data_IF_892439029785
#
_entry.id   IF_892439029785
#
_cell.length_a   1.000
_cell.length_b   1.000
_cell.length_c   1.000
_cell.angle_alpha   90.00
_cell.angle_beta   90.00
_cell.angle_gamma   90.00
#
_symmetry.space_group_name_H-M   'P 1'
#
loop_
_entity.id
_entity.type
_entity.pdbx_description
1 polymer ?
#
# COMPACT_ATOMS: atom_id res chain seq x y z
N UNK A 1 -8.18 14.34 -10.16
CA UNK A 1 -8.64 12.65 -10.04
C UNK A 1 -9.74 12.58 -9.45
N UNK A 2 -10.97 11.86 -9.99
CA UNK A 2 -11.67 11.40 -8.90
C UNK A 2 -12.08 9.74 -8.88
N UNK A 3 -12.18 9.40 -8.07
CA UNK A 3 -11.99 7.81 -7.95
C UNK A 3 -13.51 7.32 -7.51
N UNK A 4 -13.77 6.61 -8.51
CA UNK A 4 -15.86 6.15 -8.01
C UNK A 4 -15.48 4.54 -7.56
N UNK A 5 -16.26 4.26 -6.75
CA UNK A 5 -16.58 2.68 -6.24
C UNK A 5 -17.85 2.73 -6.81
N UNK A 6 -18.25 0.97 -6.48
CA UNK A 6 -19.63 0.79 -6.83
C UNK A 6 -20.19 1.12 -5.61
N UNK A 7 -21.48 1.48 -5.46
CA UNK A 7 -22.58 2.10 -4.53
C UNK A 7 -22.91 1.16 -3.79
N UNK A 8 -23.05 -0.49 -3.78
CA UNK A 8 -22.81 -1.03 -2.43
C UNK A 8 -22.49 -1.37 -1.65
N UNK A 9 -20.61 -0.45 -2.02
CA UNK A 9 -19.67 -1.06 -1.38
C UNK A 9 -19.39 0.98 -0.17
N UNK A 10 -19.40 0.39 1.23
CA UNK A 10 -19.72 1.36 2.03
C UNK A 10 -18.57 2.13 2.13
N UNK A 11 -18.82 3.40 2.63
CA UNK A 11 -17.92 4.26 2.51
C UNK A 11 -16.98 3.87 3.53
N UNK A 12 -17.51 3.41 4.96
CA UNK A 12 -16.51 3.06 5.73
C UNK A 12 -15.94 1.71 5.58
N UNK A 13 -16.31 1.06 4.79
CA UNK A 13 -15.01 -0.30 4.30
C UNK A 13 -14.20 0.54 3.76
N UNK A 14 -14.63 1.17 2.89
CA UNK A 14 -13.30 1.63 2.26
C UNK A 14 -12.57 2.17 2.99
N UNK A 15 -12.54 3.42 3.82
CA UNK A 15 -11.99 4.08 4.43
C UNK A 15 -10.93 3.22 5.92
N UNK A 16 -11.71 2.09 5.94
CA UNK A 16 -11.34 0.47 7.43
C UNK A 16 -10.34 0.22 6.46
N UNK A 17 -10.35 -0.37 4.70
CA UNK A 17 -9.49 -0.64 4.25
C UNK A 17 -8.18 0.13 3.98
N UNK A 18 -8.19 0.95 3.85
CA UNK A 18 -7.40 1.90 3.53
C UNK A 18 -6.57 2.35 4.42
N UNK A 19 -7.23 2.59 5.54
CA UNK A 19 -6.19 2.79 7.25
C UNK A 19 -6.13 1.93 7.17
N UNK A 20 -6.65 -0.01 7.11
CA UNK A 20 -5.43 -0.71 7.53
C UNK A 20 -4.42 -1.25 6.79
N UNK A 21 -4.13 -1.06 5.11
CA UNK A 21 -2.97 -1.31 3.79
C UNK A 21 -2.31 0.19 4.59
N UNK A 22 -2.66 1.20 4.78
CA UNK A 22 -1.76 2.21 5.62
C UNK A 22 -0.76 1.55 6.69
N UNK A 23 -1.27 1.19 7.59
CA UNK A 23 -0.77 0.25 8.50
C UNK A 23 -0.07 -1.06 8.21
N UNK A 24 -0.29 -0.93 7.49
CA UNK A 24 0.73 -2.61 7.01
C UNK A 24 1.37 -2.52 6.14
N UNK A 25 1.56 -1.21 5.69
CA UNK A 25 3.10 -0.64 5.40
C UNK A 25 3.85 -0.50 6.15
N UNK A 26 3.05 0.29 6.60
CA UNK A 26 4.00 1.15 7.96
C UNK A 26 4.72 -0.13 8.64
N UNK A 27 3.90 -0.99 8.70
CA UNK A 27 4.33 -2.04 9.54
C UNK A 27 5.49 -2.95 9.55
N UNK A 28 6.04 -2.64 7.72
CA UNK A 28 6.84 -3.69 7.52
C UNK A 28 8.37 -3.02 7.54
N UNK A 29 8.39 -1.59 8.10
CA UNK A 29 9.54 -1.16 8.14
C UNK A 29 10.05 -1.97 10.00
N UNK A 30 9.68 -1.55 10.67
CA UNK A 30 9.77 -2.36 12.06
C UNK A 30 9.78 -3.80 12.24
N UNK A 31 9.02 -4.28 11.14
CA UNK A 31 9.16 -5.85 11.33
C UNK A 31 10.44 -6.33 10.59
N UNK A 32 10.97 -5.32 9.23
CA UNK A 32 12.59 -5.83 9.19
C UNK A 32 13.78 -5.33 9.46
N UNK A 33 13.85 -4.36 10.64
CA UNK A 33 14.46 -3.60 11.79
C UNK A 33 14.37 -4.68 12.95
N UNK A 34 13.58 -5.63 13.10
CA UNK A 34 13.60 -5.96 14.20
C UNK A 34 14.27 -7.65 13.69
N UNK A 35 14.22 -8.25 12.47
CA UNK A 35 14.25 -9.01 11.42
C UNK A 35 13.00 -10.10 11.57
N UNK A 36 12.11 -9.62 12.18
CA UNK A 36 11.20 -10.20 12.08
C UNK A 36 10.38 -10.50 10.47
N UNK A 37 9.71 -11.50 9.78
CA UNK A 37 9.39 -11.66 8.89
C UNK A 37 8.42 -10.01 8.35
N UNK A 38 8.98 -9.98 7.02
CA UNK A 38 8.20 -8.91 6.79
C UNK A 38 7.90 -9.03 5.25
N UNK A 39 8.27 -10.49 4.87
CA UNK A 39 7.69 -10.41 3.44
C UNK A 39 6.75 -11.54 3.13
N UNK A 40 6.18 -12.25 3.77
CA UNK A 40 4.76 -12.95 3.92
C UNK A 40 3.91 -11.87 4.20
N UNK A 41 3.74 -11.11 5.32
CA UNK A 41 2.99 -9.84 5.14
C UNK A 41 2.81 -9.26 4.03
N UNK A 42 3.70 -8.37 3.61
CA UNK A 42 4.24 -7.79 2.25
C UNK A 42 3.14 -8.54 0.75
N UNK A 43 3.34 -9.72 0.64
CA UNK A 43 2.89 -10.72 -0.30
C UNK A 43 1.58 -10.75 -0.14
N UNK A 44 0.63 -10.66 0.80
CA UNK A 44 -0.87 -10.32 1.79
C UNK A 44 -1.06 -9.03 1.50
N UNK A 45 -0.20 -8.12 1.75
CA UNK A 45 -0.50 -6.53 1.21
C UNK A 45 -0.77 -6.38 -0.08
N UNK A 46 -0.11 -7.10 -0.73
CA UNK A 46 -0.17 -6.92 -3.06
C UNK A 46 -1.38 -7.72 -2.92
N UNK A 47 -1.62 -8.33 -2.54
CA UNK A 47 -2.79 -9.06 -3.16
C UNK A 47 -4.62 -8.32 -2.24
N UNK A 48 -4.31 -7.61 -1.09
CA UNK A 48 -5.38 -7.05 -0.94
C UNK A 48 -5.40 -5.66 -1.43
N UNK A 49 -4.14 -4.98 -2.01
CA UNK A 49 -4.07 -3.59 -3.25
C UNK A 49 -4.78 -4.17 -4.24
N UNK A 50 -4.17 -5.17 -4.69
CA UNK A 50 -4.96 -5.32 -6.05
C UNK A 50 -5.85 -5.71 -6.47
N UNK A 51 -7.21 -6.47 -5.18
CA UNK A 51 -8.37 -6.55 -5.16
C UNK A 51 -8.74 -5.36 -5.11
N UNK A 52 -8.41 -4.08 -4.33
CA UNK A 52 -8.71 -2.74 -4.10
C UNK A 52 -9.23 -2.56 -5.21
N UNK A 53 -7.82 -1.98 -6.47
CA UNK A 53 -7.61 -1.77 -7.69
C UNK A 53 -9.22 -2.09 -8.76
N UNK A 54 -9.47 -3.12 -8.60
CA UNK A 54 -10.84 -4.28 -9.13
C UNK A 54 -11.70 -3.52 -8.78
N UNK A 55 -11.90 -2.79 -7.74
CA UNK A 55 -13.08 -2.48 -6.77
C UNK A 55 -13.32 -0.69 -6.82
N UNK A 56 -12.44 -0.02 -7.21
CA UNK A 56 -11.92 1.41 -7.08
C UNK A 56 -11.60 1.58 -8.54
N UNK A 57 -12.60 2.51 -9.26
CA UNK A 57 -12.51 3.06 -10.47
C UNK A 57 -11.89 3.98 -10.85
N UNK A 58 -10.73 4.44 -11.25
CA UNK A 58 -10.21 5.27 -11.53
C UNK A 58 -8.93 5.24 -10.52
N UNK A 59 -8.58 4.23 -10.21
CA UNK A 59 -7.52 4.29 -8.90
C UNK A 59 -6.31 3.45 -9.37
N UNK A 60 -6.37 2.86 -10.80
CA UNK A 60 -5.14 2.48 -11.42
C UNK A 60 -4.09 3.26 -11.36
N UNK A 61 -3.77 5.01 -11.88
CA UNK A 61 -2.50 5.77 -11.21
C UNK A 61 -2.12 5.97 -10.12
N UNK A 62 -2.87 5.36 -9.00
CA UNK A 62 -2.26 6.06 -8.25
C UNK A 62 -2.11 3.81 -7.91
N UNK A 63 -2.70 2.95 -7.54
CA UNK A 63 -2.48 1.70 -7.30
C UNK A 63 -1.56 1.23 -7.85
N UNK A 64 -1.25 1.19 -9.34
CA UNK A 64 -0.04 0.49 -10.20
C UNK A 64 0.86 0.83 -9.11
N UNK A 65 1.37 2.25 -9.56
CA UNK A 65 2.78 2.75 -8.87
C UNK A 65 3.03 2.11 -7.45
N UNK A 66 2.24 1.63 -6.74
CA UNK A 66 2.12 1.47 -5.63
C UNK A 66 2.28 0.02 -5.38
N UNK A 67 1.43 -0.80 -6.22
CA UNK A 67 2.24 -2.38 -6.15
C UNK A 67 3.80 -2.42 -6.93
N UNK A 68 3.47 -1.06 -7.82
CA UNK A 68 5.42 -1.49 -8.07
C UNK A 68 6.32 -1.28 -7.15
N UNK A 69 6.26 -0.45 -6.41
CA UNK A 69 6.98 0.42 -5.37
C UNK A 69 7.04 -0.84 -4.15
N UNK A 70 5.86 -1.25 -4.00
CA UNK A 70 5.68 -2.40 -2.97
C UNK A 70 6.50 -3.79 -3.33
N UNK A 71 6.13 -4.28 -4.78
CA UNK A 71 7.29 -5.51 -5.01
C UNK A 71 8.14 -5.86 -4.62
N UNK A 72 8.71 -4.33 -5.20
CA UNK A 72 10.47 -3.64 -5.65
C UNK A 72 10.75 -3.85 -4.18
N UNK A 73 10.34 -4.09 -3.03
CA UNK A 73 10.87 -4.62 -1.78
C UNK A 73 11.44 -5.87 -1.73
N UNK A 74 10.77 -6.80 -2.00
CA UNK A 74 11.40 -8.07 -2.17
C UNK A 74 13.50 -8.14 -2.67
N UNK A 75 13.14 -7.16 -3.37
CA UNK A 75 15.05 -7.10 -4.01
C UNK A 75 15.98 -6.87 -2.83
N UNK A 76 14.67 -5.96 -1.86
CA UNK A 76 15.93 -5.36 -0.87
C UNK A 76 16.09 -5.62 0.41
N UNK A 77 16.79 -7.01 0.02
CA UNK A 77 17.09 -7.77 1.53
C UNK A 77 18.56 -7.84 2.28
N UNK A 78 19.37 -6.91 2.21
CA UNK A 78 20.73 -6.86 2.28
C UNK A 78 20.85 -5.63 3.41
N UNK A 79 21.44 -6.03 3.91
CA UNK A 79 21.59 -4.54 5.20
C UNK A 79 21.75 -3.52 4.40
N UNK A 80 22.57 -3.39 3.30
CA UNK A 80 22.86 -2.00 2.72
C UNK A 80 21.59 -1.55 2.23
N UNK A 81 20.79 -2.43 2.10
CA UNK A 81 19.61 -1.79 1.15
C UNK A 81 18.55 -1.13 1.76
N UNK A 82 18.70 -1.09 3.22
CA UNK A 82 17.85 -0.27 4.54
C UNK A 82 17.09 1.03 3.75
N UNK A 83 18.50 1.96 3.63
CA UNK A 83 17.89 3.49 3.63
C UNK A 83 17.05 3.17 2.20
N UNK A 84 17.29 2.27 1.17
CA UNK A 84 16.40 2.21 -0.44
C UNK A 84 15.22 1.88 0.35
N UNK A 85 15.22 0.47 1.15
CA UNK A 85 13.45 0.27 1.89
C UNK A 85 12.50 1.53 2.56
N UNK A 86 13.58 1.93 3.58
CA UNK A 86 12.83 2.75 3.96
C UNK A 86 12.56 4.17 3.55
N UNK A 87 13.11 4.36 2.82
CA UNK A 87 12.69 5.51 1.42
C UNK A 87 11.66 5.31 0.37
N UNK A 88 11.26 3.65 0.23
CA UNK A 88 10.51 3.04 -0.80
C UNK A 88 9.19 3.15 0.12
N UNK A 89 9.23 2.79 1.59
CA UNK A 89 7.92 2.91 2.42
C UNK A 89 7.65 4.26 2.21
N UNK A 90 8.35 5.41 2.82
CA UNK A 90 7.42 6.74 3.17
C UNK A 90 6.88 6.85 1.58
N UNK A 91 7.72 6.56 0.85
CA UNK A 91 6.98 6.95 -1.04
C UNK A 91 5.67 5.89 -1.08
N UNK A 92 5.49 5.31 -0.81
CA UNK A 92 3.82 4.15 -0.46
C UNK A 92 3.26 5.13 0.30
N UNK A 93 3.73 5.31 1.30
CA UNK A 93 2.64 5.74 2.47
C UNK A 93 2.11 7.37 1.95
N UNK A 94 3.14 8.49 1.05
CA UNK A 94 2.50 9.07 0.23
C UNK A 94 1.19 8.86 -0.65
N UNK A 95 1.62 7.43 -1.25
CA UNK A 95 0.82 7.40 -2.57
C UNK A 95 -0.39 6.83 -1.63
N UNK A 96 -0.46 6.59 -0.33
CA UNK A 96 -1.80 5.79 0.00
C UNK A 96 -2.10 7.07 0.91
N UNK A 97 -1.87 8.08 1.05
CA UNK A 97 -2.63 9.63 1.85
C UNK A 97 -3.34 10.13 0.18
N UNK A 98 -2.35 10.50 -0.94
CA UNK A 98 -2.76 10.53 -2.23
C UNK A 98 -4.44 10.07 -2.87
N UNK A 99 -4.40 8.76 -2.37
CA UNK A 99 -5.40 7.87 -2.69
C UNK A 99 -6.54 8.09 -2.03
N UNK A 100 -6.26 8.72 -0.60
CA UNK A 100 -7.40 8.69 0.23
C UNK A 100 -8.22 10.72 -0.10
N UNK A 101 -7.11 11.31 -0.82
CA UNK A 101 -7.66 12.46 -0.57
C UNK A 101 -8.69 12.42 -2.09
N UNK A 102 -8.21 11.50 -3.04
CA UNK A 102 -8.91 11.67 -4.53
C UNK A 102 -10.35 10.66 -4.25
N UNK A 103 -9.90 9.94 -3.04
CA UNK A 103 -11.29 8.69 -2.65
C UNK A 103 -12.63 10.01 -2.26
N UNK A 104 -12.29 10.83 -0.59
CA UNK A 104 -12.90 11.65 0.26
C UNK A 104 -13.19 13.21 -0.64
N UNK A 105 -12.53 13.38 -1.59
CA UNK A 105 -12.58 14.94 -2.03
C UNK A 105 -11.81 15.85 -2.21
#
# INVERSE_FOLDING_TARGET
>A
MIIKYDANIKDESIAANLKRITNQIYKLLPNREEGSDWEKPLSTLLEEIAGMDRLLIGSHEILFPLLCKLEGLFLLTQEEDFFLFRRTIFECLGLTSQLAKNIYG
#
